data_IF_719249304132
#
_entry.id   IF_719249304132
#
_cell.length_a   1.000
_cell.length_b   1.000
_cell.length_c   1.000
_cell.angle_alpha   90.00
_cell.angle_beta   90.00
_cell.angle_gamma   90.00
#
_symmetry.space_group_name_H-M   'P 1'
#
loop_
_entity.id
_entity.type
_entity.pdbx_description
1 polymer ?
#
# COMPACT_ATOMS: atom_id res chain seq x y z
N UNK A 1 3.82 -9.17 6.84
CA UNK A 1 2.97 -8.24 6.11
C UNK A 1 2.03 -7.05 6.97
N UNK A 2 2.41 -5.79 6.29
CA UNK A 2 2.17 -4.82 7.49
C UNK A 2 1.28 -3.72 6.38
N UNK A 3 0.16 -3.65 6.66
CA UNK A 3 -1.01 -2.57 6.18
C UNK A 3 -0.74 -1.10 6.71
N UNK A 4 -0.95 0.07 6.10
CA UNK A 4 -1.15 1.07 6.67
C UNK A 4 -2.41 2.01 6.16
N UNK A 5 -3.12 2.35 6.55
CA UNK A 5 -3.85 4.03 5.79
C UNK A 5 -3.03 4.54 6.14
N UNK A 6 -2.77 5.64 5.25
CA UNK A 6 -2.71 7.28 4.74
C UNK A 6 -2.98 8.14 4.44
N UNK A 7 -3.57 9.13 5.18
CA UNK A 7 -4.00 10.41 4.86
C UNK A 7 -2.97 11.46 4.50
N UNK A 8 -2.57 11.68 2.38
CA UNK A 8 -1.87 12.30 1.90
C UNK A 8 -2.23 13.30 1.76
N UNK A 9 -1.27 14.19 1.55
CA UNK A 9 -1.52 15.70 1.51
C UNK A 9 -1.96 16.50 2.64
N UNK A 10 -1.70 16.05 3.68
CA UNK A 10 -2.31 16.21 4.79
C UNK A 10 -1.68 16.22 6.27
N UNK A 11 -1.19 17.10 7.16
CA UNK A 11 -0.84 16.62 8.21
C UNK A 11 -2.07 16.28 9.78
N UNK A 12 -3.46 16.33 9.39
CA UNK A 12 -4.26 16.46 9.87
C UNK A 12 -4.92 14.85 9.66
N UNK A 13 -5.56 14.14 10.45
CA UNK A 13 -6.61 12.78 10.03
C UNK A 13 -7.66 13.12 9.40
N UNK A 14 -8.57 12.08 8.69
CA UNK A 14 -9.43 12.48 8.11
C UNK A 14 -9.62 13.61 7.24
N UNK A 15 -8.67 13.98 6.13
CA UNK A 15 -8.15 14.80 5.46
C UNK A 15 -7.51 14.68 4.57
N UNK A 16 -7.42 15.44 3.16
CA UNK A 16 -6.64 14.60 2.14
C UNK A 16 -6.67 13.67 1.09
N UNK A 17 -6.13 12.86 0.60
CA UNK A 17 -6.42 11.71 0.24
C UNK A 17 -6.16 10.55 0.80
N UNK A 18 -6.98 9.31 1.21
CA UNK A 18 -6.44 8.05 2.02
C UNK A 18 -6.21 7.35 0.60
N UNK A 19 -4.74 6.74 1.44
CA UNK A 19 -4.54 5.69 0.33
C UNK A 19 -3.86 4.47 1.18
N UNK A 20 -3.92 2.98 0.61
CA UNK A 20 -3.53 1.67 1.22
C UNK A 20 -2.39 1.76 0.74
N UNK A 21 -1.50 1.21 2.16
CA UNK A 21 0.16 1.41 1.89
C UNK A 21 0.34 -0.51 2.36
N UNK A 22 1.05 -1.13 1.52
CA UNK A 22 1.44 -2.26 2.14
C UNK A 22 2.82 -2.41 1.67
N UNK A 23 3.63 -2.91 3.10
CA UNK A 23 4.94 -3.14 2.98
C UNK A 23 5.19 -4.79 3.12
N UNK A 24 5.63 -5.32 1.92
CA UNK A 24 5.70 -6.42 1.48
C UNK A 24 7.34 -6.78 2.24
N UNK A 25 7.40 -7.94 3.01
CA UNK A 25 8.87 -8.28 3.60
C UNK A 25 9.57 -9.05 2.62
N UNK A 26 9.35 -9.81 1.51
CA UNK A 26 9.90 -10.30 0.72
C UNK A 26 10.58 -9.79 -0.49
N UNK A 27 11.34 -9.84 -0.82
CA UNK A 27 12.11 -9.30 -2.41
C UNK A 27 11.69 -8.93 -3.63
N UNK A 28 10.16 -9.64 -3.89
CA UNK A 28 9.35 -9.69 -4.62
C UNK A 28 8.14 -9.38 -4.25
N UNK A 29 7.28 -8.97 -5.73
CA UNK A 29 6.04 -8.49 -5.27
C UNK A 29 5.32 -10.02 -6.18
N UNK A 30 4.45 -10.18 -5.26
CA UNK A 30 2.85 -10.78 -5.50
C UNK A 30 2.64 -10.82 -7.24
N UNK A 31 1.82 -12.07 -7.73
CA UNK A 31 1.56 -11.73 -8.66
C UNK A 31 0.70 -10.45 -8.93
N UNK A 32 -0.16 -9.92 -9.96
CA UNK A 32 -0.59 -8.89 -10.68
C UNK A 32 -2.15 -8.99 -9.84
N UNK A 33 -2.71 -10.87 -9.89
CA UNK A 33 -4.19 -10.69 -9.58
C UNK A 33 -4.50 -10.48 -8.04
N UNK A 34 -3.41 -11.05 -7.79
CA UNK A 34 -3.27 -11.25 -5.70
C UNK A 34 -3.16 -9.84 -5.20
N UNK A 35 -2.31 -8.83 -5.85
CA UNK A 35 -2.22 -7.56 -5.80
C UNK A 35 -3.85 -6.48 -6.04
N UNK A 36 -4.37 -6.84 -7.26
CA UNK A 36 -5.89 -6.33 -7.46
C UNK A 36 -7.04 -6.82 -6.63
N UNK A 37 -6.73 -7.96 -5.91
CA UNK A 37 -7.36 -8.75 -5.38
C UNK A 37 -7.55 -7.41 -4.02
N UNK A 38 -6.17 -7.50 -3.42
CA UNK A 38 -5.81 -6.83 -1.87
C UNK A 38 -6.25 -5.14 -2.27
N UNK A 39 -5.94 -4.66 -3.10
CA UNK A 39 -6.22 -3.26 -3.51
C UNK A 39 -7.95 -3.17 -3.60
N UNK A 40 -8.85 -3.73 -4.24
CA UNK A 40 -10.16 -3.89 -4.06
C UNK A 40 -10.95 -4.36 -2.60
N UNK A 41 -10.13 -5.36 -1.56
CA UNK A 41 -10.44 -4.95 -0.17
C UNK A 41 -9.98 -3.91 0.28
N UNK A 42 -9.18 -3.60 0.15
CA UNK A 42 -8.76 -2.28 0.96
C UNK A 42 -9.99 -1.26 0.66
N UNK A 43 -10.28 -0.83 -0.37
CA UNK A 43 -11.51 0.30 -1.06
C UNK A 43 -11.12 1.02 -0.82
N UNK A 44 -10.00 1.60 -1.19
CA UNK A 44 -10.18 2.90 -1.28
C UNK A 44 -9.14 3.03 -2.91
N UNK A 45 -9.11 4.54 -3.08
CA UNK A 45 -8.82 5.07 -4.69
C UNK A 45 -7.80 4.63 -4.90
N UNK A 46 -6.64 4.33 -4.32
CA UNK A 46 -5.18 3.57 -4.69
C UNK A 46 -4.73 2.97 -3.51
N UNK A 47 -3.72 1.45 -3.81
CA UNK A 47 -3.39 1.03 -3.01
C UNK A 47 -1.48 0.65 -3.53
N UNK A 48 -0.70 1.34 -2.69
CA UNK A 48 0.72 0.85 -3.13
C UNK A 48 1.27 -0.12 -2.59
N UNK A 49 1.95 -0.94 -3.28
CA UNK A 49 2.67 -1.98 -2.45
C UNK A 49 4.17 -1.47 -2.98
N UNK A 50 4.84 -1.72 -1.46
CA UNK A 50 6.38 -1.73 -1.62
C UNK A 50 6.90 -3.36 -0.74
N UNK A 51 8.33 -3.21 -1.34
CA UNK A 51 9.21 -4.18 -0.68
C UNK A 51 10.71 -3.66 -0.97
N UNK A 52 11.34 -4.20 0.08
CA UNK A 52 13.06 -3.70 0.54
C UNK A 52 13.81 -4.27 -1.15
N UNK A 53 14.44 -3.02 -1.14
CA UNK A 53 15.67 -2.99 -2.26
C UNK A 53 16.63 -3.83 -1.50
N UNK A 54 17.71 -4.91 -2.96
CA UNK A 54 19.04 -4.98 -1.85
C UNK A 54 19.57 -3.90 -1.56
N UNK A 55 20.69 -4.04 -0.68
CA UNK A 55 21.66 -3.54 0.05
C UNK A 55 22.17 -2.78 -1.33
N UNK A 56 22.71 -1.57 -1.12
CA UNK A 56 23.77 -0.66 -2.20
C UNK A 56 25.15 -1.15 -2.00
#
# INVERSE_FOLDING_TARGET
MRICIVDAFTDRPFSGNPAGVLLLESAAFPDAERLQEIATEVNLSETAFAHPLPPG
#
